data_IF_602603655463
#
_entry.id   IF_602603655463
#
_cell.length_a   1.000
_cell.length_b   1.000
_cell.length_c   1.000
_cell.angle_alpha   90.00
_cell.angle_beta   90.00
_cell.angle_gamma   90.00
#
_symmetry.space_group_name_H-M   'P 1'
#
loop_
_entity.id
_entity.type
_entity.pdbx_description
1 polymer ?
#
# COMPACT_ATOMS: atom_id res chain seq x y z
N UNK A 1 -30.26 -23.68 -18.22
CA UNK A 1 -29.90 -22.74 -17.18
C UNK A 1 -28.45 -22.31 -17.47
N UNK A 2 -28.52 -21.02 -18.01
CA UNK A 2 -26.93 -20.69 -18.14
C UNK A 2 -26.26 -19.93 -16.85
N UNK A 3 -25.23 -20.29 -16.69
CA UNK A 3 -24.29 -20.35 -15.69
C UNK A 3 -24.11 -18.89 -15.64
N UNK A 4 -24.63 -18.08 -14.29
CA UNK A 4 -24.47 -16.28 -14.22
C UNK A 4 -22.92 -16.50 -14.31
N UNK A 5 -22.20 -15.61 -14.99
CA UNK A 5 -21.34 -14.57 -15.80
C UNK A 5 -21.05 -13.71 -14.08
N UNK A 6 -19.95 -13.96 -13.02
CA UNK A 6 -19.35 -13.17 -12.11
C UNK A 6 -19.16 -12.18 -12.96
N UNK A 7 -19.57 -11.10 -12.55
CA UNK A 7 -18.68 -10.02 -13.46
C UNK A 7 -16.74 -9.62 -13.26
N UNK A 8 -16.32 -9.88 -13.50
CA UNK A 8 -14.69 -9.22 -13.40
C UNK A 8 -14.82 -8.85 -11.90
N UNK A 9 -14.24 -9.37 -10.70
CA UNK A 9 -13.84 -8.62 -9.48
C UNK A 9 -13.45 -7.79 -9.99
N UNK A 10 -14.11 -6.51 -8.52
CA UNK A 10 -13.43 -5.33 -9.02
C UNK A 10 -12.54 -5.23 -8.63
N UNK A 11 -11.30 -4.12 -8.97
CA UNK A 11 -10.24 -3.81 -8.49
C UNK A 11 -9.70 -3.60 -7.03
N UNK A 12 -9.33 -4.49 -6.39
CA UNK A 12 -8.89 -4.18 -5.17
C UNK A 12 -7.77 -3.15 -4.97
N UNK A 13 -7.93 -2.31 -4.04
CA UNK A 13 -6.95 -1.11 -3.84
C UNK A 13 -6.10 -1.51 -2.60
N UNK A 14 -4.67 -2.03 -2.11
CA UNK A 14 -4.21 -1.73 -0.68
C UNK A 14 -3.93 -0.25 -0.29
N UNK A 15 -4.16 0.15 0.85
CA UNK A 15 -3.79 1.44 1.36
C UNK A 15 -3.12 1.06 2.47
N UNK A 16 -2.19 1.80 2.53
CA UNK A 16 -0.96 2.50 4.00
C UNK A 16 -1.56 3.84 4.57
N UNK A 17 -2.06 3.57 5.86
CA UNK A 17 -2.22 4.68 7.02
C UNK A 17 -1.41 5.01 7.46
N UNK A 18 -1.06 6.24 7.77
CA UNK A 18 -0.20 6.79 8.98
C UNK A 18 -0.80 6.58 10.08
N UNK A 19 0.31 6.03 10.99
CA UNK A 19 0.21 5.69 12.53
C UNK A 19 1.54 6.85 13.08
N UNK A 20 0.65 7.07 14.38
CA UNK A 20 2.14 7.22 15.57
C UNK A 20 2.70 6.43 15.80
N UNK A 21 2.75 5.16 15.74
CA UNK A 21 3.46 4.04 16.71
C UNK A 21 4.47 3.88 15.81
N UNK A 22 4.75 3.21 14.59
CA UNK A 22 5.74 2.95 13.56
C UNK A 22 6.74 3.60 13.62
N UNK A 23 8.16 3.33 13.43
CA UNK A 23 9.09 4.00 12.62
C UNK A 23 9.09 4.50 11.11
N UNK A 24 9.69 5.66 10.63
CA UNK A 24 9.88 5.38 9.20
C UNK A 24 10.64 4.11 8.65
N UNK A 25 11.78 4.17 9.46
CA UNK A 25 12.96 2.91 9.27
C UNK A 25 11.68 1.29 9.02
N UNK A 26 10.64 1.42 10.19
CA UNK A 26 10.04 0.09 10.19
C UNK A 26 8.73 0.15 9.22
N UNK A 27 8.41 1.16 8.45
CA UNK A 27 7.66 1.28 7.50
C UNK A 27 8.48 0.80 6.09
N UNK A 28 9.31 1.95 5.82
CA UNK A 28 10.35 1.53 4.36
C UNK A 28 10.86 -0.29 4.26
N UNK A 29 11.18 -0.70 5.48
CA UNK A 29 11.50 -2.18 5.32
C UNK A 29 10.18 -2.63 5.10
N UNK A 30 8.54 -2.85 5.80
CA UNK A 30 7.58 -3.46 5.46
C UNK A 30 7.29 -3.40 3.95
N UNK A 31 7.62 -2.04 3.35
CA UNK A 31 7.33 -1.59 2.19
C UNK A 31 7.73 -2.49 0.89
N UNK A 32 9.50 -2.39 1.69
CA UNK A 32 10.27 -3.23 0.45
C UNK A 32 10.03 -5.22 0.94
N UNK A 33 9.46 -5.18 1.34
CA UNK A 33 9.23 -6.64 1.88
C UNK A 33 7.46 -7.09 1.39
N UNK A 34 6.82 -6.65 0.82
CA UNK A 34 5.40 -7.06 0.85
C UNK A 34 5.42 -5.94 -0.37
N UNK A 35 5.35 -4.72 -0.73
CA UNK A 35 5.38 -4.43 -1.87
C UNK A 35 5.80 -4.54 -2.79
N UNK A 36 7.26 -4.95 -2.59
CA UNK A 36 8.50 -5.36 -3.23
C UNK A 36 8.94 -4.21 -4.15
N UNK A 37 9.22 -3.17 -3.28
CA UNK A 37 9.71 -1.67 -3.99
C UNK A 37 10.88 -1.42 -4.09
N UNK A 38 11.81 -0.44 -4.20
CA UNK A 38 13.11 -0.18 -4.24
C UNK A 38 12.97 0.70 -2.56
N UNK A 39 14.32 1.04 -1.99
CA UNK A 39 14.36 1.91 -0.87
C UNK A 39 13.67 3.01 -1.49
N UNK A 40 13.76 3.47 -2.27
CA UNK A 40 13.97 4.89 -2.57
C UNK A 40 12.22 5.49 -2.91
N UNK A 41 11.78 3.85 -3.62
CA UNK A 41 10.30 4.38 -3.70
C UNK A 41 9.86 4.02 -2.09
N UNK A 42 9.82 3.02 -1.53
CA UNK A 42 9.51 3.11 -0.05
C UNK A 42 9.70 4.10 0.62
N UNK A 43 10.78 4.94 0.68
CA UNK A 43 10.64 6.56 1.05
C UNK A 43 10.34 7.44 0.58
N UNK A 44 9.76 7.15 -0.36
CA UNK A 44 8.72 8.36 -1.27
C UNK A 44 7.24 7.87 -0.91
N UNK A 45 7.06 6.72 -0.70
CA UNK A 45 5.55 6.54 -0.25
C UNK A 45 5.42 6.62 1.33
N UNK A 46 6.76 6.58 1.95
CA UNK A 46 6.12 6.70 3.75
C UNK A 46 6.35 8.27 3.85
N UNK A 47 7.28 9.36 3.20
CA UNK A 47 6.85 10.85 3.17
C UNK A 47 5.88 10.84 2.71
N UNK A 48 5.07 10.40 1.88
CA UNK A 48 3.37 10.30 0.86
C UNK A 48 2.30 10.52 1.97
N UNK A 49 2.44 9.12 2.66
CA UNK A 49 1.73 8.60 3.90
C UNK A 49 1.32 9.50 4.69
N UNK A 50 2.90 10.03 5.57
CA UNK A 50 3.40 11.11 6.39
C UNK A 50 2.61 12.59 6.59
N UNK A 51 2.59 13.17 5.28
CA UNK A 51 1.95 14.06 5.05
C UNK A 51 0.52 13.93 4.78
N UNK A 52 -0.19 12.95 4.48
CA UNK A 52 -1.62 13.20 3.64
C UNK A 52 -2.04 12.38 4.36
N UNK A 53 -1.76 11.68 5.71
CA UNK A 53 -2.50 10.32 6.20
C UNK A 53 -2.31 9.02 5.61
N UNK A 54 -2.46 8.83 4.17
CA UNK A 54 -2.35 7.62 3.87
C UNK A 54 -2.38 7.56 2.31
N UNK A 55 -1.87 6.65 1.86
CA UNK A 55 -1.40 6.44 0.00
C UNK A 55 -1.61 4.88 -0.29
N UNK A 56 -1.85 4.90 -1.60
CA UNK A 56 -2.71 3.60 -2.16
C UNK A 56 -1.15 3.46 -2.23
N UNK A 57 -0.94 1.75 -2.19
CA UNK A 57 0.54 1.07 -2.07
C UNK A 57 -0.31 -0.34 -3.29
N UNK A 58 0.39 -0.27 -4.27
CA UNK A 58 0.24 -1.18 -5.28
C UNK A 58 -0.88 -1.48 -6.00
#
# INVERSE_FOLDING_TARGET
>A
MEKPEVPSIAPYVTVLYNDETHTYETVIRALEMFINCTKDQAMLIATIVDREGRSSVK
#
